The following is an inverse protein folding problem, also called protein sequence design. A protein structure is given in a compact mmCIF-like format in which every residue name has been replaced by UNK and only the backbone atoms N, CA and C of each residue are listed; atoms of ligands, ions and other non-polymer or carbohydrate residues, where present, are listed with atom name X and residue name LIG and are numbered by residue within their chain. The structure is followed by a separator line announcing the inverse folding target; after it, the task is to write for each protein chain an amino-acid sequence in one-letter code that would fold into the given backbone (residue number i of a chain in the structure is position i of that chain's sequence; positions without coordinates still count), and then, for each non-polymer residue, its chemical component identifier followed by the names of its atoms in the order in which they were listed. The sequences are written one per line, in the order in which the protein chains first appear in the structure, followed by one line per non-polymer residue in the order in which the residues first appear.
data_IF_970613458101
#
_entry.id   IF_970613458101
#
_cell.length_a   1.000
_cell.length_b   1.000
_cell.length_c   1.000
_cell.angle_alpha   90.00
_cell.angle_beta   90.00
_cell.angle_gamma   90.00
#
_symmetry.space_group_name_H-M   'P 1'
#
loop_
_entity.id
_entity.type
_entity.pdbx_description
1 polymer ?
#
# COMPACT_ATOMS: atom_id res chain seq x y z
N UNK A 1 -3.48 14.23 -3.50
CA UNK A 1 -3.37 12.99 -2.91
C UNK A 1 -3.41 11.61 -4.38
N UNK A 2 -3.66 12.15 -5.31
CA UNK A 2 -3.44 11.01 -6.47
C UNK A 2 -2.42 10.39 -6.75
N UNK A 3 -1.51 11.51 -6.57
CA UNK A 3 0.00 10.91 -6.96
C UNK A 3 0.75 10.84 -6.05
N UNK A 4 0.22 10.35 -4.33
CA UNK A 4 0.19 9.72 -3.46
C UNK A 4 -0.09 8.07 -3.41
N UNK A 5 -1.39 8.05 -3.89
CA UNK A 5 -1.88 7.11 -4.37
C UNK A 5 -1.75 6.53 -5.71
N UNK A 6 -1.11 6.97 -6.84
CA UNK A 6 -0.67 6.14 -7.67
C UNK A 6 0.55 5.48 -7.19
N UNK A 7 1.89 6.38 -6.08
CA UNK A 7 2.85 6.02 -5.67
C UNK A 7 2.67 5.07 -5.29
N UNK A 8 2.21 4.93 -4.36
CA UNK A 8 1.40 3.65 -3.23
C UNK A 8 1.07 2.80 -4.13
N UNK A 9 0.40 2.92 -4.97
CA UNK A 9 -0.18 1.56 -5.98
C UNK A 9 1.09 0.77 -6.38
N UNK A 10 2.25 1.80 -7.19
CA UNK A 10 3.08 1.34 -7.89
C UNK A 10 4.11 0.58 -7.07
N UNK A 11 4.46 0.88 -5.87
CA UNK A 11 5.52 0.64 -4.97
C UNK A 11 4.32 -1.16 -4.21
N UNK A 12 3.44 -1.13 -4.40
CA UNK A 12 2.59 -2.24 -3.67
C UNK A 12 2.85 -3.19 -4.38
N UNK A 13 2.56 -2.83 -5.91
CA UNK A 13 2.75 -3.58 -7.28
C UNK A 13 4.34 -4.05 -7.08
N UNK A 14 5.35 -3.83 -7.50
CA UNK A 14 6.21 -4.03 -7.16
C UNK A 14 7.06 -5.01 -5.87
N UNK A 15 6.71 -4.48 -4.69
CA UNK A 15 6.16 -5.68 -3.54
C UNK A 15 5.77 -6.89 -3.78
N UNK A 16 4.44 -7.27 -4.67
CA UNK A 16 3.77 -8.09 -4.54
C UNK A 16 4.52 -8.63 -5.28
N UNK A 17 5.37 -8.35 -6.57
CA UNK A 17 5.68 -9.06 -7.77
C UNK A 17 7.34 -9.26 -7.34
N UNK A 18 7.79 -8.96 -6.67
CA UNK A 18 8.78 -9.74 -6.18
C UNK A 18 9.16 -10.62 -5.18
N UNK A 19 7.95 -10.65 -4.29
CA UNK A 19 7.84 -11.77 -3.48
C UNK A 19 6.95 -12.85 -4.18
N UNK A 20 6.15 -13.06 -5.46
CA UNK A 20 5.71 -13.66 -5.95
C UNK A 20 7.29 -14.39 -7.13
N UNK A 21 8.16 -13.52 -7.54
CA UNK A 21 9.06 -14.04 -7.92
C UNK A 21 10.09 -14.71 -7.23
N UNK A 22 9.96 -14.00 -6.02
CA UNK A 22 11.12 -15.09 -5.40
C UNK A 22 10.74 -16.69 -5.16
N UNK A 23 9.27 -16.63 -4.84
CA UNK A 23 8.36 -18.11 -4.86
C UNK A 23 8.11 -18.86 -5.61
N UNK A 24 8.73 -18.21 -7.20
CA UNK A 24 7.98 -19.37 -8.49
C UNK A 24 9.61 -19.73 -8.62
N UNK A 25 9.97 -18.64 -8.47
CA UNK A 25 11.72 -19.07 -9.05
C UNK A 25 12.77 -19.68 -8.13
N UNK A 26 13.48 -21.09 -8.24
CA UNK A 26 14.70 -21.64 -7.94
C UNK A 26 15.80 -20.44 -7.44
N UNK A 27 15.66 -19.21 -6.71
CA UNK A 27 16.64 -18.48 -6.35
C UNK A 27 17.32 -18.61 -4.98
N UNK A 28 18.53 -18.43 -4.61
CA UNK A 28 19.14 -18.80 -3.72
C UNK A 28 18.72 -18.21 -2.49
N UNK A 29 18.77 -19.12 -1.42
CA UNK A 29 17.93 -18.81 0.18
C UNK A 29 18.46 -17.28 0.73
N UNK A 30 19.59 -16.79 0.68
CA UNK A 30 20.52 -15.57 1.11
C UNK A 30 19.20 -14.61 0.06
N UNK A 31 19.01 -14.22 -1.28
CA UNK A 31 18.63 -13.52 -2.33
C UNK A 31 16.96 -13.54 -1.93
N UNK A 32 16.64 -14.28 -1.21
CA UNK A 32 14.66 -15.05 -0.56
C UNK A 32 14.63 -14.20 0.62
N UNK A 33 15.64 -14.06 1.63
CA UNK A 33 15.48 -13.32 2.74
C UNK A 33 15.49 -11.57 2.77
N UNK A 34 16.80 -11.21 1.55
CA UNK A 34 16.76 -9.87 1.14
C UNK A 34 15.88 -9.44 0.46
N UNK A 35 15.04 -10.05 -0.32
CA UNK A 35 13.94 -9.72 -1.34
C UNK A 35 12.40 -9.61 -0.05
N UNK A 36 12.66 -10.71 0.82
CA UNK A 36 11.86 -10.42 1.97
C UNK A 36 11.97 -9.37 2.94
N UNK A 37 13.14 -9.18 3.91
CA UNK A 37 13.46 -8.27 4.74
C UNK A 37 12.57 -6.47 4.14
N UNK A 38 13.45 -6.25 2.69
CA UNK A 38 12.88 -5.07 2.12
C UNK A 38 11.42 -5.15 1.49
N UNK A 39 10.71 -5.87 1.09
CA UNK A 39 9.34 -5.67 0.43
C UNK A 39 8.12 -6.26 1.02
N UNK A 40 8.23 -7.16 1.82
CA UNK A 40 7.05 -7.58 2.90
C UNK A 40 6.74 -5.66 3.51
N UNK A 41 7.63 -5.28 4.39
CA UNK A 41 7.60 -3.99 5.10
C UNK A 41 7.37 -2.97 4.11
N UNK A 42 7.68 -3.01 2.65
CA UNK A 42 7.41 -1.94 1.91
C UNK A 42 6.39 -2.64 0.88
N UNK A 43 5.17 -3.86 0.80
CA UNK A 43 3.95 -3.68 0.57
C UNK A 43 2.89 -3.84 1.68
N UNK A 44 3.30 -3.93 2.65
CA UNK A 44 2.64 -3.70 4.40
C UNK A 44 2.17 -2.00 4.72
N UNK A 45 3.51 -0.89 4.26
CA UNK A 45 3.24 -0.04 4.65
C UNK A 45 2.31 0.77 3.47
N UNK A 46 2.98 0.64 1.71
CA UNK A 46 2.07 0.62 0.77
C UNK A 46 0.63 0.70 0.27
N UNK A 47 0.20 -0.74 1.07
CA UNK A 47 -1.01 -1.05 1.74
C UNK A 47 -2.05 0.10 2.83
N UNK A 48 -1.26 0.13 3.72
CA UNK A 48 -1.62 0.93 4.56
C UNK A 48 -2.08 2.47 4.25
N UNK A 49 -1.40 3.01 3.11
CA UNK A 49 -0.97 4.25 2.71
C UNK A 49 -2.55 4.52 1.61
N UNK A 50 -2.48 3.26 0.82
CA UNK A 50 -3.52 2.65 0.48
C UNK A 50 -5.09 3.06 0.66
N UNK A 51 -4.65 2.22 1.82
CA UNK A 51 -6.26 2.16 2.82
C UNK A 51 -6.35 3.36 3.14
N UNK A 52 -5.53 4.37 4.11
CA UNK A 52 -5.81 5.41 4.29
C UNK A 52 -6.48 6.41 2.99
N UNK A 53 -5.47 6.42 2.38
CA UNK A 53 -6.38 7.44 1.25
C UNK A 53 -7.33 7.16 0.25
N UNK A 54 -8.30 6.02 0.97
CA UNK A 54 -9.39 5.32 0.34
C UNK A 54 -10.96 6.12 0.91
N UNK A 55 -10.42 6.68 2.14
CA UNK A 55 -10.63 6.98 3.32
C UNK A 55 -11.92 6.37 3.37
N UNK A 56 -12.68 6.36 4.78
CA UNK A 56 -13.47 5.82 5.09
C UNK A 56 -14.99 6.25 4.90
N UNK A 57 -15.42 5.46 4.90
CA UNK A 57 -17.15 5.24 4.75
C UNK A 57 -18.05 6.12 5.74
N UNK A 58 -17.48 5.97 6.80
CA UNK A 58 -18.34 6.79 7.91
C UNK A 58 -17.78 8.82 7.85
N UNK A 59 -16.66 8.83 7.09
CA UNK A 59 -16.20 10.24 7.08
C UNK A 59 -16.67 10.72 5.88
N UNK A 60 -16.73 9.87 4.84
CA UNK A 60 -17.39 10.34 3.99
C UNK A 60 -19.19 10.83 3.87
N UNK A 61 -19.55 10.23 5.01
CA UNK A 61 -20.95 10.34 5.75
C UNK A 61 -21.23 11.20 6.41
N UNK A 62 -20.02 11.77 7.19
CA UNK A 62 -19.72 12.96 8.46
C UNK A 62 -19.65 14.10 7.39
N UNK A 63 -18.79 13.95 6.45
CA UNK A 63 -18.39 15.39 4.99
C UNK A 63 -20.18 15.83 4.59
N UNK A 64 -20.79 14.62 4.41
CA UNK A 64 -22.22 14.73 3.78
C UNK A 64 -23.53 15.13 4.91
N UNK A 65 -23.33 14.65 6.32
CA UNK A 65 -24.00 15.31 7.00
C UNK A 65 -23.60 16.72 7.82
N UNK A 66 -22.74 17.07 8.26
CA UNK A 66 -22.21 18.39 8.48
C UNK A 66 -22.01 19.24 7.80
N UNK A 67 -23.67 20.17 7.77
CA UNK A 67 -23.78 21.58 7.02
C UNK A 67 -21.77 22.22 7.50
N UNK A 68 -21.59 22.89 6.29
CA UNK A 68 -20.30 23.15 6.37
C UNK A 68 -20.36 24.47 7.27
N UNK A 69 -20.54 24.46 8.59
CA UNK A 69 -20.25 25.38 9.51
C UNK A 69 -18.62 25.26 9.69
N UNK A 70 -18.19 26.16 8.85
CA UNK A 70 -16.88 27.06 9.26
C UNK A 70 -17.29 28.01 10.18
N UNK A 71 -16.69 28.00 11.37
CA UNK A 71 -16.34 28.35 12.76
C UNK A 71 -14.68 28.54 12.19
#
# INVERSE_FOLDING_TARGET
MDQLKIISWFMFIISVGAIIYALIFNIPDWMVYGISLIFLPTGILSFGLLAMARGSKEEEEDKRKEPFIGY
#
